data_IF_276637671992
#
_entry.id   IF_276637671992
#
_cell.length_a   1.000
_cell.length_b   1.000
_cell.length_c   1.000
_cell.angle_alpha   90.00
_cell.angle_beta   90.00
_cell.angle_gamma   90.00
#
_symmetry.space_group_name_H-M   'P 1'
#
loop_
_entity.id
_entity.type
_entity.pdbx_description
1 polymer ?
#
# COMPACT_ATOMS: atom_id res chain seq x y z
N UNK A 1 -35.49 11.14 -11.69
CA UNK A 1 -34.37 10.89 -10.80
C UNK A 1 -33.58 9.72 -11.58
N UNK A 2 -32.59 10.65 -11.59
CA UNK A 2 -31.14 10.14 -12.78
C UNK A 2 -30.40 9.52 -11.95
N UNK A 3 -30.30 8.11 -12.03
CA UNK A 3 -29.07 7.42 -11.99
C UNK A 3 -27.51 7.83 -12.71
N UNK A 4 -26.86 8.29 -12.38
CA UNK A 4 -25.62 8.38 -13.31
C UNK A 4 -24.67 7.34 -13.28
N UNK A 5 -24.47 6.40 -13.69
CA UNK A 5 -23.08 5.49 -14.28
C UNK A 5 -22.10 5.84 -14.54
N UNK A 6 -21.05 6.04 -13.51
CA UNK A 6 -19.81 6.73 -14.45
C UNK A 6 -19.23 5.60 -14.80
N UNK A 7 -18.60 5.83 -15.75
CA UNK A 7 -18.21 4.55 -16.10
C UNK A 7 -16.68 3.80 -15.88
N UNK A 8 -16.80 2.69 -15.54
CA UNK A 8 -15.20 1.67 -15.46
C UNK A 8 -14.75 1.48 -16.03
N UNK A 9 -13.31 1.76 -16.41
CA UNK A 9 -12.67 1.65 -17.16
C UNK A 9 -12.21 0.08 -16.75
N UNK A 10 -12.44 -0.86 -17.82
CA UNK A 10 -12.04 -2.19 -17.93
C UNK A 10 -10.90 -2.25 -18.85
N UNK A 11 -9.40 -2.91 -18.79
CA UNK A 11 -8.18 -2.60 -19.34
C UNK A 11 -8.62 -4.51 -20.30
N UNK A 12 -8.73 -4.77 -20.94
CA UNK A 12 -8.26 -5.81 -21.32
C UNK A 12 -6.71 -6.21 -21.81
N UNK A 13 -5.85 -7.31 -21.42
CA UNK A 13 -4.76 -7.65 -21.89
C UNK A 13 -4.79 -8.60 -22.84
N UNK A 14 -4.67 -8.43 -24.69
CA UNK A 14 -4.14 -9.58 -25.05
C UNK A 14 -2.98 -9.67 -25.14
N UNK A 15 -2.26 -11.04 -24.78
CA UNK A 15 -1.12 -11.27 -25.31
C UNK A 15 -0.46 -12.05 -26.64
N UNK A 16 -0.50 -11.75 -27.54
CA UNK A 16 -0.02 -12.44 -28.95
C UNK A 16 1.31 -13.22 -28.53
N UNK A 17 1.81 -14.31 -28.82
CA UNK A 17 2.79 -14.78 -28.62
C UNK A 17 3.86 -15.24 -30.10
N UNK A 18 4.91 -13.98 -29.99
CA UNK A 18 5.67 -14.59 -30.27
C UNK A 18 7.05 -13.16 -30.44
N UNK A 19 8.36 -13.63 -29.59
CA UNK A 19 9.38 -13.34 -29.59
C UNK A 19 10.11 -13.71 -28.12
N UNK A 20 11.41 -13.99 -28.55
CA UNK A 20 12.06 -14.60 -27.69
C UNK A 20 12.70 -13.56 -26.07
N UNK A 21 12.88 -13.85 -25.03
CA UNK A 21 13.53 -13.51 -24.01
C UNK A 21 14.88 -13.01 -24.22
N UNK A 22 14.58 -11.70 -23.95
CA UNK A 22 16.17 -10.83 -23.56
C UNK A 22 15.72 -10.02 -22.43
N UNK A 23 16.66 -11.03 -21.60
CA UNK A 23 16.69 -10.29 -20.11
C UNK A 23 17.15 -9.19 -20.31
N UNK A 24 16.84 -8.10 -20.08
CA UNK A 24 17.36 -6.41 -19.20
C UNK A 24 16.12 -6.05 -18.34
N UNK A 25 16.31 -6.07 -17.55
CA UNK A 25 15.13 -5.23 -16.34
C UNK A 25 15.04 -4.07 -16.94
N UNK A 26 13.56 -3.84 -17.01
CA UNK A 26 13.00 -2.90 -17.76
C UNK A 26 11.05 -2.97 -17.13
N UNK A 27 10.75 -2.10 -16.04
CA UNK A 27 9.43 -2.19 -15.96
C UNK A 27 8.96 -1.16 -16.22
N UNK A 28 9.41 -0.83 -17.33
CA UNK A 28 8.39 0.32 -18.17
C UNK A 28 7.60 -0.04 -19.21
N UNK A 29 6.44 -1.34 -18.86
CA UNK A 29 5.73 -1.48 -19.70
C UNK A 29 4.24 -1.21 -18.68
N UNK A 30 3.96 0.11 -18.84
CA UNK A 30 2.05 0.50 -18.74
C UNK A 30 2.24 1.47 -19.17
N UNK A 31 3.22 2.32 -19.30
CA UNK A 31 3.23 3.94 -19.46
C UNK A 31 3.28 4.26 -21.34
N UNK A 32 2.81 3.77 -22.06
CA UNK A 32 2.49 4.08 -23.42
C UNK A 32 1.47 4.81 -24.33
N UNK A 33 0.60 5.83 -23.38
CA UNK A 33 -0.60 6.58 -23.98
C UNK A 33 -0.26 7.82 -23.13
N UNK A 34 -0.38 8.68 -23.87
CA UNK A 34 -0.41 10.67 -23.55
C UNK A 34 0.54 10.95 -23.61
N UNK A 35 1.19 11.29 -24.73
CA UNK A 35 2.46 12.84 -23.94
C UNK A 35 2.40 12.80 -25.67
N UNK A 36 1.62 13.77 -26.29
CA UNK A 36 2.19 14.21 -27.16
C UNK A 36 3.35 16.09 -26.89
N UNK A 37 3.95 16.12 -27.39
CA UNK A 37 4.95 16.83 -27.69
C UNK A 37 4.83 17.91 -26.77
N UNK A 38 5.83 18.89 -25.91
CA UNK A 38 6.64 19.64 -25.87
C UNK A 38 8.03 19.69 -24.90
N UNK A 39 8.60 20.95 -25.60
CA UNK A 39 10.41 20.75 -25.17
C UNK A 39 10.68 20.78 -23.56
N UNK A 40 12.14 19.79 -23.48
CA UNK A 40 12.98 20.46 -22.69
C UNK A 40 12.79 20.93 -21.27
N UNK A 41 12.74 19.90 -20.27
CA UNK A 41 13.84 20.20 -19.15
C UNK A 41 13.66 18.91 -18.22
N UNK A 42 15.01 18.05 -18.72
CA UNK A 42 14.67 17.09 -18.07
C UNK A 42 15.21 17.42 -16.32
N UNK A 43 14.79 17.75 -15.21
CA UNK A 43 14.03 17.62 -13.92
C UNK A 43 14.73 16.38 -13.63
N UNK A 44 15.61 15.72 -13.28
CA UNK A 44 15.69 14.63 -12.49
C UNK A 44 14.87 14.34 -11.50
N UNK A 45 13.85 13.47 -11.47
CA UNK A 45 12.93 13.40 -10.61
C UNK A 45 14.07 12.59 -9.67
N UNK A 46 14.24 12.66 -8.57
CA UNK A 46 14.53 12.20 -7.69
C UNK A 46 14.08 11.15 -7.40
N UNK A 47 14.64 10.04 -7.89
CA UNK A 47 13.43 8.65 -7.60
C UNK A 47 13.37 7.99 -6.40
N UNK A 48 13.57 8.54 -5.29
CA UNK A 48 13.49 7.66 -3.97
C UNK A 48 13.02 8.94 -2.53
N UNK A 49 12.70 10.26 -2.93
CA UNK A 49 11.74 10.40 -2.40
C UNK A 49 10.69 9.87 -1.57
N UNK A 50 10.62 9.60 -0.59
CA UNK A 50 9.53 8.48 0.68
C UNK A 50 8.55 9.75 1.26
N UNK A 51 7.48 9.38 1.06
CA UNK A 51 6.40 10.53 1.73
C UNK A 51 6.19 9.74 2.98
N UNK A 52 5.99 10.38 4.30
CA UNK A 52 5.71 10.09 5.47
C UNK A 52 4.86 10.33 6.43
N UNK A 53 3.97 10.07 6.09
CA UNK A 53 2.82 10.21 7.25
C UNK A 53 2.13 9.67 8.29
N UNK A 54 2.48 10.20 9.43
CA UNK A 54 2.37 9.94 10.94
C UNK A 54 0.97 10.19 11.48
N UNK A 55 0.30 8.92 11.67
CA UNK A 55 -0.93 9.20 12.56
C UNK A 55 -0.70 9.27 13.95
N UNK A 56 -2.00 9.58 14.76
CA UNK A 56 -2.03 9.37 16.21
C UNK A 56 -2.28 7.79 16.92
N UNK A 57 -2.77 7.39 16.08
CA UNK A 57 -3.70 6.09 16.56
C UNK A 57 -3.83 5.06 15.37
N UNK A 58 -4.09 3.60 15.78
CA UNK A 58 -4.10 3.04 14.68
C UNK A 58 -5.25 2.53 14.07
N UNK A 59 -6.62 3.62 14.62
CA UNK A 59 -7.68 3.73 13.26
C UNK A 59 -7.54 4.43 12.48
N UNK A 60 -6.89 5.41 12.99
CA UNK A 60 -6.54 6.22 11.14
C UNK A 60 -5.78 5.33 10.20
N UNK A 61 -4.43 4.78 10.41
CA UNK A 61 -3.81 4.07 9.32
C UNK A 61 -4.37 2.53 9.08
N UNK A 62 -5.19 2.15 10.03
CA UNK A 62 -6.44 0.85 9.29
C UNK A 62 -7.30 1.55 8.49
N UNK A 63 -7.95 2.65 8.62
CA UNK A 63 -8.47 3.12 7.49
C UNK A 63 -8.08 3.08 6.32
N UNK A 64 -6.54 3.27 6.00
CA UNK A 64 -6.00 3.35 5.14
C UNK A 64 -6.22 2.25 4.31
N UNK A 65 -5.75 1.03 5.40
CA UNK A 65 -5.80 -0.36 4.42
C UNK A 65 -7.84 -1.01 4.12
N UNK A 66 -8.52 -0.43 5.04
CA UNK A 66 -9.82 -0.81 4.96
C UNK A 66 -10.24 -0.16 3.25
N UNK A 67 -10.08 1.30 3.36
CA UNK A 67 -10.04 1.81 1.82
C UNK A 67 -9.44 1.40 0.68
N UNK A 68 -8.27 0.74 1.21
CA UNK A 68 -7.42 -0.01 -0.02
C UNK A 68 -7.64 -1.09 -0.39
N UNK A 69 -8.30 -2.38 0.62
CA UNK A 69 -9.52 -3.30 0.45
C UNK A 69 -10.40 -3.47 -0.56
N UNK A 70 -10.83 -2.32 -0.73
CA UNK A 70 -12.32 -2.47 -1.02
C UNK A 70 -11.65 -1.67 -2.73
N UNK A 71 -10.21 -1.22 -3.28
CA UNK A 71 -9.88 -0.70 -4.50
C UNK A 71 -10.62 -2.45 -5.43
N UNK A 72 -10.09 -1.52 -6.85
CA UNK A 72 -10.47 -2.64 -7.87
C UNK A 72 -9.47 -3.69 -8.23
N UNK A 73 -8.17 -2.33 -7.23
CA UNK A 73 -6.53 -2.77 -7.40
C UNK A 73 -6.61 -3.72 -6.91
N UNK A 74 -7.32 -4.39 -5.67
CA UNK A 74 -7.07 -5.44 -4.65
C UNK A 74 -6.05 -5.74 -3.50
N UNK A 75 -4.87 -4.69 -3.93
CA UNK A 75 -3.59 -4.82 -3.28
C UNK A 75 -3.74 -4.47 -1.78
N UNK A 76 -4.19 -5.24 -0.96
CA UNK A 76 -4.31 -4.72 0.24
C UNK A 76 -3.03 -4.35 1.35
N UNK A 77 -2.58 -3.38 2.46
CA UNK A 77 -1.06 -3.41 2.32
C UNK A 77 -1.16 -4.26 3.91
N UNK A 78 0.29 -4.63 3.63
CA UNK A 78 0.39 -5.15 4.98
C UNK A 78 0.78 -4.46 6.41
N UNK A 79 1.01 -4.82 7.10
CA UNK A 79 1.35 -4.28 8.60
C UNK A 79 2.54 -4.76 8.53
N UNK A 80 3.99 -3.55 9.16
CA UNK A 80 4.95 -3.89 9.57
C UNK A 80 5.41 -3.17 10.47
N UNK A 81 6.25 -4.35 11.73
CA UNK A 81 6.62 -3.84 12.94
C UNK A 81 8.13 -3.37 12.81
N UNK A 82 8.84 -2.46 13.44
CA UNK A 82 10.08 -2.34 13.55
C UNK A 82 10.24 -1.31 14.72
N UNK A 83 11.47 -2.26 15.01
CA UNK A 83 12.32 -1.19 16.32
C UNK A 83 13.26 -0.51 15.73
N UNK A 84 13.20 0.73 15.97
CA UNK A 84 14.41 1.33 15.37
C UNK A 84 14.51 2.85 16.30
N UNK A 85 15.80 3.21 16.77
CA UNK A 85 16.24 3.87 17.40
C UNK A 85 15.35 4.13 18.97
N UNK A 86 14.74 2.94 19.01
CA UNK A 86 14.43 3.04 20.90
C UNK A 86 12.89 3.19 20.52
N UNK A 87 11.99 3.28 19.66
CA UNK A 87 11.10 3.23 18.87
C UNK A 87 10.65 2.03 18.70
N UNK A 88 9.27 1.94 18.81
CA UNK A 88 8.37 1.10 18.32
C UNK A 88 7.33 1.52 17.06
N UNK A 89 7.55 1.16 16.10
CA UNK A 89 7.06 1.67 14.45
C UNK A 89 6.25 0.67 13.75
N UNK A 90 4.62 1.32 13.70
CA UNK A 90 3.98 0.56 12.77
C UNK A 90 3.80 1.45 11.81
N UNK A 91 3.91 0.61 10.26
CA UNK A 91 3.82 0.94 9.10
C UNK A 91 3.18 0.19 7.96
N UNK A 92 2.86 0.86 7.06
CA UNK A 92 2.12 0.45 5.92
C UNK A 92 3.46 0.99 4.84
N UNK A 93 3.00 0.27 3.43
CA UNK A 93 3.54 1.25 2.39
C UNK A 93 2.14 1.11 1.25
N UNK A 94 1.99 2.45 0.77
CA UNK A 94 1.60 2.11 -0.57
C UNK A 94 2.13 3.13 -1.45
N UNK A 95 1.98 2.60 -2.81
CA UNK A 95 2.71 3.31 -3.92
C UNK A 95 1.84 3.29 -4.61
N UNK A 96 1.44 5.01 -5.15
CA UNK A 96 0.88 5.78 -5.76
C UNK A 96 1.66 6.69 -7.22
N UNK A 97 1.14 7.08 -8.26
CA UNK A 97 1.85 7.71 -8.81
C UNK A 97 2.50 8.48 -8.23
N UNK A 98 3.51 8.78 -8.60
CA UNK A 98 4.26 9.99 -7.85
C UNK A 98 5.52 9.78 -6.48
N UNK A 99 5.40 8.59 -6.28
CA UNK A 99 6.01 8.50 -4.92
C UNK A 99 5.10 7.06 -3.92
N UNK A 100 6.69 6.51 -3.25
CA UNK A 100 6.25 5.68 -2.75
C UNK A 100 5.67 6.63 -1.12
N UNK A 101 4.48 6.26 -0.60
CA UNK A 101 3.98 6.81 1.00
C UNK A 101 4.36 5.60 2.00
N UNK A 102 4.86 6.43 3.30
CA UNK A 102 5.11 5.24 4.27
C UNK A 102 4.02 6.40 5.56
N UNK A 103 2.98 5.26 5.44
CA UNK A 103 2.13 5.53 6.57
C UNK A 103 2.25 4.93 7.97
N UNK A 104 2.67 5.33 9.06
CA UNK A 104 3.46 4.79 10.23
C UNK A 104 2.65 5.48 11.32
N UNK A 105 2.80 5.00 12.92
CA UNK A 105 2.82 5.39 13.61
C UNK A 105 3.62 4.93 15.16
N UNK A 106 3.83 5.50 16.25
CA UNK A 106 4.90 5.42 17.14
C UNK A 106 4.19 4.68 18.26
N UNK A 107 4.59 3.45 18.69
CA UNK A 107 3.59 2.62 19.93
C UNK A 107 4.40 2.62 20.80
N UNK A 108 4.43 2.38 22.69
CA UNK A 108 4.95 2.15 23.47
C UNK A 108 5.67 1.32 23.55
N UNK A 109 4.81 -0.11 22.66
CA UNK A 109 5.63 -0.68 22.71
C UNK A 109 5.51 -2.08 21.10
N UNK A 110 5.46 -3.28 21.43
CA UNK A 110 5.56 -3.98 20.25
C UNK A 110 4.37 -4.60 20.39
N UNK A 111 4.04 -4.65 19.23
CA UNK A 111 2.33 -5.11 18.64
C UNK A 111 2.45 -6.62 19.82
N UNK A 112 1.21 -6.84 20.68
CA UNK A 112 0.91 -8.25 21.45
C UNK A 112 0.45 -9.53 20.92
N UNK A 113 0.19 -9.32 19.62
CA UNK A 113 -0.69 -10.38 19.06
C UNK A 113 -0.08 -10.33 17.01
N UNK A 114 0.12 -11.24 16.54
CA UNK A 114 0.41 -11.29 14.84
C UNK A 114 -0.13 -10.94 13.99
N UNK A 115 -1.93 -11.12 14.13
CA UNK A 115 -2.69 -10.39 13.23
C UNK A 115 -3.65 -9.34 14.31
N UNK A 116 -4.57 -8.38 13.13
CA UNK A 116 -5.96 -7.23 13.48
C UNK A 116 -6.55 -7.85 12.51
N UNK A 117 -7.64 -8.10 13.60
CA UNK A 117 -9.07 -8.45 12.69
C UNK A 117 -9.76 -7.28 12.84
N UNK A 118 -9.78 -6.68 11.57
CA UNK A 118 -11.03 -5.46 11.11
C UNK A 118 -11.80 -5.83 10.41
N UNK A 119 -13.11 -5.22 11.20
CA UNK A 119 -14.43 -5.26 10.56
C UNK A 119 -14.59 -4.64 9.46
N UNK A 120 -14.64 -5.01 7.92
CA UNK A 120 -15.01 -4.11 6.98
C UNK A 120 -16.01 -3.18 7.17
N UNK A 121 -17.35 -3.77 7.92
CA UNK A 121 -18.25 -2.83 8.26
C UNK A 121 -18.28 -1.20 8.77
N UNK A 122 -17.66 -1.49 10.13
CA UNK A 122 -17.59 -0.76 10.83
C UNK A 122 -16.61 -0.12 11.02
N UNK A 123 -15.26 -0.65 10.70
CA UNK A 123 -13.80 -0.30 10.99
C UNK A 123 -13.88 -0.84 12.39
N UNK A 124 -13.78 -1.13 13.28
CA UNK A 124 -14.13 -2.09 14.21
C UNK A 124 -12.57 -2.55 14.33
N UNK A 125 -11.54 -2.71 15.05
CA UNK A 125 -10.27 -3.33 14.86
C UNK A 125 -10.28 -4.34 16.52
N UNK A 126 -9.59 -5.35 16.45
CA UNK A 126 -8.95 -5.82 17.34
C UNK A 126 -7.85 -6.93 17.28
N UNK A 127 -6.72 -6.80 18.04
CA UNK A 127 -5.62 -7.89 18.26
C UNK A 127 -5.75 -9.35 18.43
N UNK A 128 -5.79 -9.97 17.38
CA UNK A 128 -5.60 -11.30 17.20
C UNK A 128 -4.48 -12.31 17.22
N UNK A 129 -4.85 -13.68 17.58
CA UNK A 129 -3.59 -14.36 17.42
C UNK A 129 -3.31 -14.91 16.26
N UNK A 130 -4.64 -15.48 15.44
CA UNK A 130 -4.70 -16.24 14.23
C UNK A 130 -5.73 -16.00 13.25
N UNK A 131 -5.89 -16.45 12.18
CA UNK A 131 -7.19 -16.30 11.48
C UNK A 131 -8.04 -16.65 12.27
N UNK A 132 -9.52 -16.09 11.63
CA UNK A 132 -11.08 -16.51 12.66
C UNK A 132 -11.92 -16.47 11.34
N UNK A 133 -13.02 -17.14 11.92
CA UNK A 133 -14.12 -17.66 10.60
C UNK A 133 -15.13 -16.65 10.29
N UNK A 134 -14.45 -14.98 10.49
CA UNK A 134 -15.98 -14.19 10.13
C UNK A 134 -15.21 -13.96 9.03
N UNK A 135 -16.20 -14.12 7.51
CA UNK A 135 -16.01 -13.44 6.24
C UNK A 135 -16.13 -12.12 5.99
N UNK A 136 -16.85 -11.56 6.75
CA UNK A 136 -16.67 -9.63 6.62
C UNK A 136 -15.57 -9.11 7.35
N UNK A 137 -14.78 -9.91 8.07
CA UNK A 137 -13.31 -9.23 8.59
C UNK A 137 -12.64 -9.33 7.87
N UNK A 138 -11.43 -8.46 8.05
CA UNK A 138 -9.88 -8.56 7.00
C UNK A 138 -9.39 -8.91 8.38
N UNK A 139 -8.34 -9.83 8.05
CA UNK A 139 -7.36 -10.77 9.21
C UNK A 139 -6.11 -9.66 8.61
N UNK A 140 -5.34 -8.81 9.03
CA UNK A 140 -3.98 -8.06 8.36
C UNK A 140 -2.94 -9.01 9.34
N UNK A 141 -2.23 -9.11 8.89
CA UNK A 141 -0.78 -9.71 9.57
C UNK A 141 0.25 -8.75 9.44
N UNK A 142 0.59 -8.66 10.71
CA UNK A 142 1.96 -7.64 11.34
C UNK A 142 3.18 -8.74 11.63
N UNK A 143 4.20 -8.27 10.48
CA UNK A 143 5.47 -8.67 9.95
C UNK A 143 6.34 -8.09 11.01
N UNK A 144 7.05 -8.55 11.83
CA UNK A 144 8.01 -7.95 12.38
C UNK A 144 9.32 -8.20 11.86
N UNK A 145 10.13 -6.85 11.63
CA UNK A 145 10.92 -6.61 10.84
C UNK A 145 12.71 -6.56 11.34
N UNK A 146 13.24 -7.25 11.09
CA UNK A 146 14.77 -6.82 11.86
C UNK A 146 15.21 -5.89 11.64
N UNK A 147 15.85 -5.48 10.53
CA UNK A 147 15.99 -3.97 9.68
C UNK A 147 15.29 -3.35 8.64
N UNK A 148 15.30 -2.13 8.50
CA UNK A 148 14.90 -1.47 7.46
C UNK A 148 15.85 -0.32 7.03
N UNK A 149 15.38 -0.07 5.72
CA UNK A 149 16.71 1.28 5.12
C UNK A 149 15.40 2.61 5.30
N UNK A 150 14.65 2.42 5.52
CA UNK A 150 13.75 3.63 5.93
C UNK A 150 14.42 4.40 7.08
N UNK A 151 14.92 5.53 6.95
CA UNK A 151 14.56 6.74 7.71
C UNK A 151 13.22 7.16 8.22
N UNK A 152 12.99 7.14 9.27
CA UNK A 152 11.67 7.30 9.68
C UNK A 152 11.96 9.25 10.96
N UNK A 153 11.25 10.48 10.31
CA UNK A 153 11.29 11.46 10.39
C UNK A 153 10.49 11.51 12.12
#
# INVERSE_FOLDING_TARGET
MVIILTPVYLFFVTISSNQKPVYKNNLNCVLALICHGSNNRTMAINENQATYLKYKEYGDLLKVILYSSQSVLGAVPLIYHLHHSGQNIIFIQTGTIGGNVIHYLVTNGPPAKKFIELKRLTGDYSFVEKIGTDGMSLYIPILELEKSNLQFP
#
